data_IF_825455983710
#
_entry.id   IF_825455983710
#
_cell.length_a   1.000
_cell.length_b   1.000
_cell.length_c   1.000
_cell.angle_alpha   90.00
_cell.angle_beta   90.00
_cell.angle_gamma   90.00
#
_symmetry.space_group_name_H-M   'P 1'
#
loop_
_entity.id
_entity.type
_entity.pdbx_description
1 polymer ?
#
# COMPACT_ATOMS: atom_id res chain seq x y z
N UNK A 1 -3.87 -16.05 -28.36
CA UNK A 1 -3.88 -14.88 -27.27
C UNK A 1 -3.19 -14.11 -26.83
N UNK A 2 -2.65 -12.96 -27.10
CA UNK A 2 -1.14 -11.97 -26.90
C UNK A 2 -1.70 -11.57 -25.96
N UNK A 3 -0.82 -11.90 -24.61
CA UNK A 3 -0.64 -10.37 -23.86
C UNK A 3 -0.09 -9.67 -23.52
N UNK A 4 -1.09 -8.45 -24.09
CA UNK A 4 -0.93 -7.05 -24.28
C UNK A 4 -1.10 -6.02 -23.48
N UNK A 5 -0.72 -5.18 -22.58
CA UNK A 5 -1.03 -4.22 -21.90
C UNK A 5 -1.01 -2.53 -22.41
N UNK A 6 -1.86 -2.07 -22.11
CA UNK A 6 -1.70 -0.67 -22.38
C UNK A 6 -1.07 0.35 -21.65
N UNK A 7 -0.77 -0.16 -20.41
CA UNK A 7 0.36 0.82 -19.73
C UNK A 7 1.47 -0.49 -19.21
N UNK A 8 2.23 -0.14 -19.23
CA UNK A 8 3.11 -0.82 -17.91
C UNK A 8 4.01 0.34 -17.16
N UNK A 9 3.99 0.07 -15.90
CA UNK A 9 4.53 1.18 -14.50
C UNK A 9 5.56 0.46 -13.48
N UNK A 10 6.74 0.67 -13.56
CA UNK A 10 7.34 0.01 -12.29
C UNK A 10 7.29 1.98 -11.21
N UNK A 11 7.45 0.96 -10.08
CA UNK A 11 7.45 2.22 -8.77
C UNK A 11 8.72 1.46 -8.29
N UNK A 12 9.66 2.15 -7.53
CA UNK A 12 10.75 1.74 -6.82
C UNK A 12 11.11 3.20 -5.85
N UNK A 13 11.46 2.45 -4.63
CA UNK A 13 12.47 3.95 -3.59
C UNK A 13 13.52 2.86 -3.24
N UNK A 14 14.18 4.08 -2.45
CA UNK A 14 15.02 3.74 -1.83
C UNK A 14 14.87 5.01 -0.33
N UNK A 15 15.57 4.80 1.02
CA UNK A 15 15.60 6.04 1.98
C UNK A 15 15.91 7.23 1.33
N UNK A 16 16.43 7.51 0.53
CA UNK A 16 16.46 8.77 -0.32
C UNK A 16 16.09 9.12 -1.49
N UNK A 17 15.56 8.49 -2.22
CA UNK A 17 14.53 8.85 -3.60
C UNK A 17 13.47 7.99 -3.65
N UNK A 18 12.33 8.44 -4.37
CA UNK A 18 10.90 7.46 -4.98
C UNK A 18 11.58 7.57 -6.58
N UNK A 19 11.10 6.66 -7.27
CA UNK A 19 10.99 6.79 -8.59
C UNK A 19 10.17 5.87 -9.44
N UNK A 20 9.36 6.56 -10.21
CA UNK A 20 8.17 6.27 -10.76
C UNK A 20 7.92 6.04 -11.80
N UNK A 21 8.44 4.86 -12.93
CA UNK A 21 8.69 5.27 -14.26
C UNK A 21 7.19 4.08 -15.40
N UNK A 22 6.87 4.75 -16.07
CA UNK A 22 5.88 4.99 -16.79
C UNK A 22 6.29 4.71 -18.58
N UNK A 23 5.39 3.55 -19.62
CA UNK A 23 5.67 3.50 -20.52
C UNK A 23 4.46 2.57 -20.90
N UNK A 24 3.62 3.92 -21.79
CA UNK A 24 2.32 3.34 -22.71
C UNK A 24 1.87 4.08 -23.89
N UNK A 25 0.60 3.30 -24.30
CA UNK A 25 0.18 4.58 -25.43
C UNK A 25 -0.67 5.31 -25.43
N UNK A 26 -0.58 6.63 -26.23
CA UNK A 26 -2.14 7.31 -25.98
C UNK A 26 -3.37 7.03 -26.64
N UNK A 27 -3.24 6.23 -27.63
CA UNK A 27 -4.25 5.70 -28.05
C UNK A 27 -4.34 4.30 -28.54
N UNK A 28 -4.63 3.23 -27.85
CA UNK A 28 -4.40 1.74 -27.69
C UNK A 28 -5.48 1.04 -28.91
N UNK A 29 -4.97 0.79 -29.87
CA UNK A 29 -5.78 -0.17 -31.02
C UNK A 29 -4.95 -1.65 -31.35
N UNK A 30 -5.74 -2.37 -31.90
CA UNK A 30 -5.08 -3.81 -31.96
C UNK A 30 -3.87 -3.80 -33.19
N UNK A 31 -3.21 -3.02 -33.41
CA UNK A 31 -2.04 -3.26 -33.67
C UNK A 31 -1.06 -2.23 -32.76
N UNK A 32 -1.61 -1.23 -32.14
CA UNK A 32 -0.66 -0.37 -30.90
C UNK A 32 -0.97 -1.03 -29.11
N UNK A 33 0.01 -2.46 -29.25
CA UNK A 33 -0.18 -2.54 -27.70
C UNK A 33 1.08 -2.69 -27.81
N UNK A 34 2.08 -2.97 -26.31
CA UNK A 34 3.12 -3.25 -25.88
C UNK A 34 3.21 -4.89 -25.95
N UNK A 35 3.71 -5.65 -26.84
CA UNK A 35 3.74 -7.09 -26.41
C UNK A 35 5.24 -7.08 -25.63
N UNK A 36 4.41 -8.50 -24.66
CA UNK A 36 5.83 -8.46 -23.31
C UNK A 36 4.92 -8.05 -22.18
N UNK A 37 5.66 -8.47 -21.01
CA UNK A 37 5.35 -8.52 -19.63
C UNK A 37 6.68 -7.18 -19.21
N UNK A 38 5.63 -6.66 -17.72
CA UNK A 38 6.74 -5.44 -17.05
C UNK A 38 7.63 -5.72 -17.50
N UNK A 39 8.49 -6.48 -17.41
CA UNK A 39 10.12 -7.08 -16.79
C UNK A 39 10.62 -7.11 -18.54
N UNK A 40 9.91 -7.16 -20.03
CA UNK A 40 10.67 -6.95 -20.95
C UNK A 40 10.79 -5.24 -21.54
N UNK A 41 9.93 -4.41 -20.96
CA UNK A 41 9.10 -3.52 -21.74
C UNK A 41 10.06 -2.54 -20.02
N UNK A 42 9.35 -1.96 -19.35
CA UNK A 42 9.59 -0.81 -18.43
C UNK A 42 10.46 -0.95 -17.57
N UNK A 43 10.65 -2.52 -16.65
CA UNK A 43 11.97 -2.59 -15.97
C UNK A 43 13.42 -2.54 -16.20
N UNK A 44 13.81 -2.56 -17.31
CA UNK A 44 14.94 -2.40 -17.66
C UNK A 44 15.59 -0.87 -18.38
N UNK A 45 14.66 -0.09 -18.37
CA UNK A 45 14.66 1.65 -18.10
C UNK A 45 13.99 1.93 -16.78
N UNK A 46 13.59 0.97 -16.10
CA UNK A 46 13.60 1.72 -14.64
C UNK A 46 15.02 1.57 -14.14
N UNK A 47 15.71 -0.12 -14.60
CA UNK A 47 16.83 -0.02 -13.67
C UNK A 47 18.07 1.01 -14.18
N UNK A 48 17.90 1.54 -15.69
CA UNK A 48 18.76 2.01 -16.11
C UNK A 48 18.72 3.81 -15.61
N UNK A 49 17.20 4.20 -14.81
CA UNK A 49 17.38 5.86 -14.36
C UNK A 49 17.84 5.41 -12.70
N UNK A 50 17.57 4.06 -12.31
CA UNK A 50 18.09 4.38 -10.90
C UNK A 50 19.55 4.18 -10.93
N UNK A 51 20.54 3.36 -11.55
CA UNK A 51 21.87 2.97 -11.55
C UNK A 51 22.75 3.83 -11.87
N UNK A 52 21.74 5.37 -12.73
CA UNK A 52 22.33 6.44 -12.93
C UNK A 52 21.99 7.75 -11.99
N UNK A 53 21.04 7.64 -11.00
CA UNK A 53 20.69 8.14 -10.09
C UNK A 53 21.38 7.88 -9.17
N UNK A 54 21.60 6.70 -8.56
CA UNK A 54 22.29 5.75 -7.13
C UNK A 54 23.73 6.37 -6.86
N UNK A 55 24.69 6.90 -7.69
CA UNK A 55 25.85 7.44 -7.14
C UNK A 55 25.54 8.89 -6.74
N UNK A 56 24.21 9.65 -6.97
CA UNK A 56 24.40 10.96 -6.59
C UNK A 56 23.29 11.28 -5.18
N UNK A 57 23.23 9.68 -4.71
CA UNK A 57 22.16 10.28 -3.83
C UNK A 57 23.08 9.80 -2.46
N UNK A 58 22.98 9.61 -0.97
CA UNK A 58 23.49 8.96 0.21
C UNK A 58 23.64 7.95 0.27
N UNK A 59 22.97 7.11 -0.36
CA UNK A 59 22.86 6.09 -0.12
C UNK A 59 22.60 4.82 1.08
N UNK A 60 21.72 5.69 1.49
CA UNK A 60 21.11 5.45 2.93
C UNK A 60 20.26 3.73 2.87
N UNK A 61 21.28 2.38 3.48
CA UNK A 61 20.95 1.69 3.97
C UNK A 61 19.25 1.56 4.61
N UNK A 62 18.01 0.88 4.22
CA UNK A 62 17.36 0.48 4.79
C UNK A 62 17.44 -0.20 6.38
N UNK A 63 16.49 0.23 7.02
CA UNK A 63 16.75 0.44 8.43
C UNK A 63 15.68 -0.58 9.44
N UNK A 64 14.92 -1.05 8.09
CA UNK A 64 13.88 -1.81 8.40
C UNK A 64 13.37 -3.13 8.88
N UNK A 65 13.20 -3.94 10.20
CA UNK A 65 13.18 -4.95 10.41
C UNK A 65 11.85 -5.81 9.68
N UNK A 66 12.62 -7.00 9.48
CA UNK A 66 11.84 -7.92 8.51
C UNK A 66 10.36 -7.91 8.90
N UNK A 67 9.34 -7.90 8.31
CA UNK A 67 7.91 -7.94 8.84
C UNK A 67 7.53 -9.35 9.55
N UNK A 68 7.98 -10.28 9.39
CA UNK A 68 7.67 -11.27 10.08
C UNK A 68 8.69 -10.89 11.76
N UNK A 69 9.49 -10.61 11.40
CA UNK A 69 10.39 -10.27 12.99
C UNK A 69 9.70 -9.34 13.51
N UNK A 70 9.15 -8.29 13.07
CA UNK A 70 8.35 -7.25 13.61
C UNK A 70 6.95 -8.08 13.82
N UNK A 71 6.20 -9.39 13.24
CA UNK A 71 5.00 -9.72 13.58
C UNK A 71 5.42 -10.59 14.93
N UNK A 72 6.50 -11.44 15.34
CA UNK A 72 7.28 -11.88 16.54
C UNK A 72 7.10 -11.21 17.28
N UNK A 73 7.75 -9.61 17.36
CA UNK A 73 8.18 -8.71 18.20
C UNK A 73 6.51 -8.22 19.09
N UNK A 74 5.56 -7.86 17.91
CA UNK A 74 4.38 -7.60 18.60
C UNK A 74 3.65 -8.94 18.94
N UNK A 75 4.30 -10.38 18.88
CA UNK A 75 3.46 -11.15 20.10
C UNK A 75 3.87 -11.10 21.30
N UNK A 76 3.19 -10.78 22.03
CA UNK A 76 3.30 -10.09 23.33
C UNK A 76 3.89 -11.67 24.54
N UNK A 77 5.03 -12.03 24.56
CA UNK A 77 5.53 -12.93 25.39
C UNK A 77 5.54 -12.45 26.98
N UNK A 78 3.97 -11.66 27.56
CA UNK A 78 3.48 -11.80 28.75
C UNK A 78 2.06 -11.86 28.61
N UNK A 79 1.69 -12.68 29.44
CA UNK A 79 0.09 -13.45 29.79
C UNK A 79 -0.95 -12.62 30.06
N UNK A 80 -1.99 -12.46 29.09
CA UNK A 80 -3.12 -12.13 29.76
C UNK A 80 -4.13 -11.28 29.76
N UNK A 81 -3.33 -10.07 30.61
CA UNK A 81 -3.49 -8.45 30.80
C UNK A 81 -3.94 -8.06 29.68
N UNK A 82 -2.83 -7.85 28.34
CA UNK A 82 -2.41 -6.99 27.64
C UNK A 82 -3.91 -7.22 26.77
N UNK A 83 -3.40 -8.43 26.38
CA UNK A 83 -4.68 -8.79 25.20
C UNK A 83 -6.28 -8.90 25.56
N UNK A 84 -6.68 -8.58 27.30
CA UNK A 84 -7.46 -8.20 27.47
C UNK A 84 -8.04 -7.06 27.48
N UNK A 85 -7.07 -6.06 27.96
CA UNK A 85 -7.19 -4.61 27.74
C UNK A 85 -6.98 -4.15 25.97
N UNK A 86 -7.02 -5.09 24.93
CA UNK A 86 -7.17 -4.50 23.64
C UNK A 86 -8.85 -4.88 23.58
N UNK A 87 -9.21 -6.07 23.76
CA UNK A 87 -10.38 -6.29 23.58
C UNK A 87 -11.44 -4.99 24.13
N UNK A 88 -10.89 -5.09 25.44
CA UNK A 88 -11.73 -4.43 26.42
C UNK A 88 -12.12 -2.78 25.90
N UNK A 89 -11.28 -2.36 24.97
CA UNK A 89 -10.73 -0.61 24.91
C UNK A 89 -11.81 -1.33 23.11
N UNK A 90 -11.80 -2.16 22.41
CA UNK A 90 -12.32 -2.23 21.14
C UNK A 90 -13.87 -2.40 21.27
N UNK A 91 -14.17 -3.42 22.25
CA UNK A 91 -15.72 -3.16 22.85
C UNK A 91 -16.26 -1.96 23.17
N UNK A 92 -15.68 -1.51 24.03
CA UNK A 92 -16.08 -0.12 24.44
C UNK A 92 -16.23 0.85 23.27
N UNK A 93 -15.24 0.97 22.24
CA UNK A 93 -15.29 1.64 21.36
C UNK A 93 -16.39 1.87 20.13
N UNK A 94 -17.00 0.10 19.87
CA UNK A 94 -17.99 -0.54 19.06
C UNK A 94 -19.53 -0.08 19.96
N UNK A 95 -19.01 0.07 21.34
CA UNK A 95 -20.71 0.18 21.85
C UNK A 95 -20.88 1.56 22.30
N UNK A 96 -19.76 2.39 21.94
CA UNK A 96 -19.97 3.87 21.99
C UNK A 96 -20.57 4.81 20.75
N UNK A 97 -19.74 3.92 19.52
CA UNK A 97 -19.91 4.37 18.56
C UNK A 97 -21.29 3.42 18.06
N UNK A 98 -22.13 2.49 18.69
CA UNK A 98 -23.27 1.97 18.20
C UNK A 98 -24.57 3.09 19.26
N UNK A 99 -24.43 3.73 20.23
CA UNK A 99 -25.05 4.35 20.63
C UNK A 99 -24.94 5.53 20.44
N UNK A 100 -23.48 6.50 19.66
CA UNK A 100 -23.65 7.35 18.72
C UNK A 100 -24.45 7.61 17.50
N UNK A 101 -24.60 6.63 17.15
CA UNK A 101 -24.88 5.78 15.43
C UNK A 101 -26.72 5.47 15.49
N UNK A 102 -26.96 5.10 16.66
CA UNK A 102 -28.33 4.80 17.39
C UNK A 102 -29.24 6.44 17.39
N UNK A 103 -28.13 7.24 18.45
CA UNK A 103 -28.66 8.79 18.81
C UNK A 103 -28.85 9.23 17.85
N UNK A 104 -28.02 9.01 16.45
CA UNK A 104 -28.14 10.30 14.93
C UNK A 104 -28.77 9.69 14.71
N UNK A 105 -29.32 8.61 14.52
CA UNK A 105 -30.62 7.46 13.51
C UNK A 105 -32.08 7.92 14.13
N UNK A 106 -32.14 7.94 15.39
CA UNK A 106 -33.14 8.72 16.08
C UNK A 106 -33.32 9.96 15.96
N UNK A 107 -32.65 10.96 16.46
CA UNK A 107 -32.89 11.92 16.12
C UNK A 107 -32.93 12.99 14.52
N UNK A 108 -32.64 11.87 13.43
CA UNK A 108 -32.71 12.17 12.19
C UNK A 108 -34.28 11.45 11.82
N UNK A 109 -34.49 10.32 12.08
CA UNK A 109 -35.80 10.08 11.98
C UNK A 109 -37.10 10.48 13.26
N UNK A 110 -36.66 11.48 13.74
CA UNK A 110 -37.57 12.54 14.45
C UNK A 110 -37.64 13.45 13.63
N UNK A 111 -37.11 13.96 12.69
CA UNK A 111 -37.30 14.70 11.50
C UNK A 111 -38.43 14.55 10.96
N UNK A 112 -38.60 13.20 10.52
CA UNK A 112 -39.49 12.72 9.10
C UNK A 112 -40.07 11.88 9.73
N UNK A 113 -40.74 12.43 11.02
CA UNK A 113 -42.24 12.48 11.47
C UNK A 113 -43.28 13.55 11.82
#
# INVERSE_FOLDING_TARGET
MGYGTKDQWVIGYTPDIVNATWIGYPTTDSQHFLQGTSTSGVAPLFKLEMTNLMPNTPQTAFDTKDAAQMASIQTPSSGDKTWQGIQDSIEKGIDSAKQTVGQWYDNIKGWFK
#
